data_IF_727652234629
#
_entry.id   IF_727652234629
#
_cell.length_a   1.000
_cell.length_b   1.000
_cell.length_c   1.000
_cell.angle_alpha   90.00
_cell.angle_beta   90.00
_cell.angle_gamma   90.00
#
_symmetry.space_group_name_H-M   'P 1'
#
loop_
_entity.id
_entity.type
_entity.pdbx_description
1 polymer ?
#
# COMPACT_ATOMS: atom_id res chain seq x y z
N UNK A 1 -31.44 -9.53 -23.73
CA UNK A 1 -31.22 -8.78 -22.71
C UNK A 1 -29.69 -9.33 -22.43
N UNK A 2 -28.57 -8.22 -22.37
CA UNK A 2 -27.44 -7.93 -22.42
C UNK A 2 -26.74 -8.22 -21.16
N UNK A 3 -25.90 -9.11 -20.76
CA UNK A 3 -24.50 -9.21 -19.60
C UNK A 3 -23.62 -7.90 -19.75
N UNK A 4 -23.51 -6.70 -19.24
CA UNK A 4 -21.97 -5.90 -19.33
C UNK A 4 -21.30 -6.81 -18.18
N UNK A 5 -20.62 -7.58 -18.96
CA UNK A 5 -18.96 -7.35 -18.33
C UNK A 5 -18.65 -6.16 -18.07
N UNK A 6 -18.49 -6.22 -16.59
CA UNK A 6 -17.60 -5.45 -16.60
C UNK A 6 -16.24 -5.63 -16.35
N UNK A 7 -15.59 -5.31 -17.89
CA UNK A 7 -14.32 -5.09 -17.83
C UNK A 7 -13.36 -4.52 -16.95
N UNK A 8 -12.46 -4.96 -16.15
CA UNK A 8 -11.78 -4.07 -15.09
C UNK A 8 -11.30 -3.20 -16.27
N UNK A 9 -11.55 -1.78 -16.16
CA UNK A 9 -10.52 -0.38 -17.05
C UNK A 9 -8.95 -0.91 -16.51
N UNK A 10 -8.15 -1.40 -17.53
CA UNK A 10 -6.66 -1.59 -17.71
C UNK A 10 -6.18 -0.18 -16.64
N UNK A 11 -6.92 0.96 -16.90
CA UNK A 11 -6.48 2.23 -16.92
C UNK A 11 -6.49 2.39 -15.43
N UNK A 12 -7.29 2.26 -14.58
CA UNK A 12 -7.34 1.80 -13.01
C UNK A 12 -6.39 1.36 -12.42
N UNK A 13 -5.66 0.24 -13.35
CA UNK A 13 -4.78 -0.58 -12.88
C UNK A 13 -3.49 0.33 -12.82
N UNK A 14 -2.91 1.84 -13.70
CA UNK A 14 -1.87 1.79 -13.58
C UNK A 14 -2.05 3.05 -12.85
N UNK A 15 -3.19 3.64 -12.31
CA UNK A 15 -3.13 4.13 -11.37
C UNK A 15 -3.08 3.69 -9.69
N UNK A 16 -3.00 2.65 -9.41
CA UNK A 16 -2.38 2.04 -8.36
C UNK A 16 -1.44 1.60 -8.39
N UNK A 17 -0.60 1.17 -9.34
CA UNK A 17 1.08 0.73 -9.23
C UNK A 17 2.01 2.31 -9.23
N UNK A 18 1.34 3.04 -9.57
CA UNK A 18 2.18 4.51 -9.40
C UNK A 18 2.26 4.85 -8.45
N UNK A 19 1.86 4.55 -6.98
CA UNK A 19 2.30 5.02 -5.74
C UNK A 19 3.56 4.27 -5.59
N UNK A 20 3.95 2.77 -5.81
CA UNK A 20 5.25 1.91 -5.64
C UNK A 20 6.46 2.34 -6.72
N UNK A 21 5.92 2.89 -7.71
CA UNK A 21 6.48 3.27 -9.30
C UNK A 21 7.23 4.68 -8.72
N UNK A 22 6.52 5.18 -7.88
CA UNK A 22 7.15 6.91 -7.37
C UNK A 22 8.28 6.86 -6.66
N UNK A 23 8.24 5.96 -5.54
CA UNK A 23 9.05 5.63 -4.30
C UNK A 23 10.15 4.55 -4.96
N UNK A 24 9.86 4.20 -6.24
CA UNK A 24 11.31 3.20 -7.04
C UNK A 24 12.17 4.27 -8.25
N UNK A 25 11.26 4.83 -8.77
CA UNK A 25 11.29 5.79 -9.86
C UNK A 25 12.72 6.26 -9.37
N UNK A 26 12.73 6.96 -8.41
CA UNK A 26 13.87 8.34 -8.24
C UNK A 26 15.10 7.76 -8.14
N UNK A 27 15.30 7.00 -8.35
CA UNK A 27 17.13 6.66 -7.93
C UNK A 27 17.58 5.53 -9.19
N UNK A 28 16.48 5.65 -10.40
CA UNK A 28 17.46 4.39 -11.63
C UNK A 28 18.27 5.63 -12.66
N UNK A 29 19.14 5.81 -12.73
CA UNK A 29 20.17 5.60 -13.98
C UNK A 29 20.66 3.89 -14.02
N UNK A 30 20.36 3.78 -15.07
CA UNK A 30 20.70 2.54 -15.76
C UNK A 30 22.47 2.58 -15.21
N UNK A 31 22.53 1.40 -14.04
CA UNK A 31 24.09 1.12 -14.26
C UNK A 31 24.15 1.15 -12.78
N UNK A 32 23.97 2.03 -12.06
CA UNK A 32 24.60 1.83 -10.27
C UNK A 32 23.12 1.11 -9.60
N UNK A 33 23.68 1.02 -8.66
CA UNK A 33 22.86 0.64 -7.59
C UNK A 33 21.73 1.50 -6.83
N UNK A 34 20.73 1.55 -6.35
CA UNK A 34 20.37 3.00 -5.32
C UNK A 34 21.13 3.30 -4.11
N UNK A 35 21.48 4.12 -4.75
CA UNK A 35 22.18 4.77 -2.85
C UNK A 35 20.99 5.28 -1.69
N UNK A 36 21.24 4.58 -0.69
CA UNK A 36 20.89 4.55 0.86
C UNK A 36 21.25 6.05 1.47
N UNK A 37 20.18 6.46 1.68
CA UNK A 37 19.96 7.63 2.54
C UNK A 37 19.33 8.86 2.00
N UNK A 38 19.14 9.99 2.86
CA UNK A 38 18.47 11.04 2.31
C UNK A 38 16.84 11.19 2.79
N UNK A 39 16.63 12.40 2.30
CA UNK A 39 14.69 12.23 2.42
C UNK A 39 14.34 12.37 0.79
N UNK A 40 13.20 11.92 0.83
CA UNK A 40 12.43 12.18 -0.50
C UNK A 40 10.86 12.78 -0.18
N UNK A 41 10.98 14.14 -0.56
CA UNK A 41 9.62 14.99 -0.52
C UNK A 41 8.82 14.61 -1.65
N UNK A 42 7.73 14.54 -1.69
CA UNK A 42 6.61 13.93 -2.52
C UNK A 42 5.59 15.32 -2.27
N UNK A 43 5.30 16.08 -3.53
CA UNK A 43 3.82 17.12 -2.93
C UNK A 43 2.68 15.93 -4.20
N UNK A 44 1.43 15.91 -3.54
CA UNK A 44 0.08 14.80 -3.69
C UNK A 44 -0.53 15.96 -3.54
N UNK A 45 -1.75 15.65 -4.27
CA UNK A 45 -2.82 16.38 -4.45
C UNK A 45 -4.32 15.32 -3.68
N UNK A 46 -5.17 15.36 -3.16
CA UNK A 46 -6.32 14.55 -2.48
C UNK A 46 -6.09 14.30 -1.40
N UNK A 47 -5.25 14.95 -0.59
CA UNK A 47 -6.01 14.91 1.12
C UNK A 47 -6.94 16.13 1.33
N UNK A 48 -7.42 15.23 2.49
CA UNK A 48 -8.53 16.09 3.14
C UNK A 48 -8.54 16.20 4.45
N UNK A 49 -9.15 16.90 5.47
CA UNK A 49 -9.07 17.05 6.56
C UNK A 49 -9.49 16.10 7.54
N UNK A 50 -10.35 15.62 6.92
CA UNK A 50 -11.15 14.47 7.46
C UNK A 50 -10.45 12.83 7.09
N UNK A 51 -9.26 12.94 6.35
CA UNK A 51 -8.32 11.52 6.08
C UNK A 51 -8.05 11.20 7.99
N UNK A 52 -8.01 9.46 7.63
CA UNK A 52 -7.10 9.09 9.04
C UNK A 52 -7.04 7.24 7.79
N UNK A 53 -6.15 6.79 8.91
CA UNK A 53 -5.72 5.97 8.28
C UNK A 53 -6.71 4.96 7.85
N UNK A 54 -8.10 4.87 8.18
CA UNK A 54 -8.95 4.36 7.47
C UNK A 54 -10.11 4.71 6.43
N UNK A 55 -9.90 5.98 6.20
CA UNK A 55 -10.90 6.79 5.33
C UNK A 55 -9.84 7.50 4.78
N UNK A 56 -10.43 8.14 3.44
CA UNK A 56 -9.50 8.54 2.61
C UNK A 56 -9.06 8.02 1.81
N UNK A 57 -9.70 8.29 -0.04
CA UNK A 57 -9.39 7.34 -1.30
C UNK A 57 -8.22 8.35 -1.81
N UNK A 58 -8.24 9.54 -1.73
CA UNK A 58 -7.38 10.63 -2.51
C UNK A 58 -5.86 9.97 -2.96
N UNK A 59 -4.89 9.93 -3.65
CA UNK A 59 -3.82 9.91 -4.24
C UNK A 59 -2.79 9.89 -2.94
N UNK A 60 -3.05 11.30 -2.54
CA UNK A 60 -2.12 11.20 -0.47
C UNK A 60 -2.23 10.31 0.44
N UNK A 61 -3.45 9.92 0.92
CA UNK A 61 -3.86 8.53 1.47
C UNK A 61 -3.29 7.37 1.13
N UNK A 62 -3.79 7.35 -0.47
CA UNK A 62 -2.81 5.69 -1.34
C UNK A 62 -1.52 5.58 -0.81
N UNK A 63 -1.07 7.14 -1.53
CA UNK A 63 0.94 6.66 -1.11
C UNK A 63 1.52 6.03 0.73
N UNK A 64 0.21 7.13 1.14
CA UNK A 64 0.80 7.27 2.88
C UNK A 64 0.12 5.75 3.38
N UNK A 65 -0.87 5.35 2.71
CA UNK A 65 -0.82 3.98 3.33
C UNK A 65 -0.03 2.68 2.61
N UNK A 66 -0.15 3.15 1.55
CA UNK A 66 0.80 1.57 0.64
C UNK A 66 2.12 2.04 -0.20
N UNK A 67 3.03 1.44 0.64
CA UNK A 67 4.51 1.29 0.28
C UNK A 67 5.19 2.44 1.42
N UNK A 68 4.40 3.16 1.95
CA UNK A 68 4.74 3.83 3.29
C UNK A 68 5.03 2.52 4.62
N UNK A 69 3.67 3.16 5.23
CA UNK A 69 3.13 2.91 6.63
C UNK A 69 3.00 1.31 6.42
N UNK A 70 1.99 1.01 5.28
CA UNK A 70 1.36 -0.48 5.89
C UNK A 70 1.71 -1.34 4.15
N UNK A 71 1.70 -2.97 4.42
CA UNK A 71 1.48 -3.20 3.56
C UNK A 71 0.88 -4.05 3.32
N UNK A 72 0.18 -5.02 1.94
CA UNK A 72 -0.86 -5.53 1.71
C UNK A 72 -0.66 -7.16 1.55
N UNK A 73 -1.66 -8.22 1.50
CA UNK A 73 -1.42 -9.21 0.90
C UNK A 73 -0.40 -9.56 -0.07
N UNK A 74 -0.58 -8.75 -0.86
CA UNK A 74 -0.05 -8.87 -2.38
C UNK A 74 0.33 -7.82 -2.72
N UNK A 75 1.13 -7.68 -4.09
CA UNK A 75 1.34 -6.26 -4.40
C UNK A 75 1.52 -6.49 -5.92
N UNK A 76 1.45 -5.43 -6.60
CA UNK A 76 1.95 -5.38 -8.18
C UNK A 76 3.24 -4.12 -8.28
N UNK A 77 4.53 -4.98 -8.91
CA UNK A 77 5.28 -4.19 -9.26
C UNK A 77 5.57 -3.13 -10.48
N UNK A 78 6.26 -2.34 -10.34
CA UNK A 78 6.41 -1.46 -11.13
C UNK A 78 6.42 -1.99 -12.74
N UNK A 79 6.62 -3.34 -12.63
CA UNK A 79 6.69 -4.05 -14.04
C UNK A 79 5.01 -4.42 -14.60
N UNK A 80 4.30 -4.57 -13.98
CA UNK A 80 3.03 -4.50 -13.76
C UNK A 80 2.41 -6.35 -13.13
N UNK A 81 3.59 -6.59 -12.40
CA UNK A 81 3.65 -8.43 -12.19
C UNK A 81 3.09 -8.34 -11.08
N UNK A 82 2.28 -8.98 -10.78
CA UNK A 82 1.30 -9.26 -8.96
C UNK A 82 2.31 -10.47 -8.12
N UNK A 83 2.57 -10.36 -7.38
CA UNK A 83 3.55 -11.10 -6.39
C UNK A 83 3.01 -11.22 -5.16
N UNK A 84 4.11 -11.83 -4.46
CA UNK A 84 3.29 -11.55 -2.73
C UNK A 84 3.83 -10.74 -1.88
N UNK A 85 3.46 -10.35 -0.97
CA UNK A 85 3.67 -8.84 -0.12
C UNK A 85 3.84 -9.51 1.47
N UNK A 86 2.79 -9.60 2.22
CA UNK A 86 2.69 -9.98 3.80
C UNK A 86 2.12 -11.72 3.38
N UNK A 87 1.58 -12.08 1.67
CA UNK A 87 1.11 -13.30 1.70
C UNK A 87 2.61 -14.03 1.31
N UNK A 88 3.36 -14.59 1.47
CA UNK A 88 4.35 -15.75 0.66
C UNK A 88 3.60 -16.96 -0.50
N UNK A 89 2.63 -16.76 -0.25
CA UNK A 89 1.70 -17.67 -1.56
C UNK A 89 0.26 -18.05 -1.07
N UNK A 90 -0.48 -18.08 -2.36
CA UNK A 90 -2.14 -18.04 -2.04
C UNK A 90 -2.20 -19.26 -3.17
N UNK A 91 -3.42 -19.84 -2.54
CA UNK A 91 -4.77 -21.38 -3.62
C UNK A 91 -5.89 -21.02 -3.91
N UNK A 92 -6.31 -20.95 -4.49
CA UNK A 92 -7.94 -20.94 -4.96
C UNK A 92 -8.53 -22.29 -4.98
N UNK A 93 -9.41 -22.36 -5.10
CA UNK A 93 -10.18 -23.73 -4.83
C UNK A 93 -11.68 -23.58 -4.94
N UNK A 94 -12.48 -24.04 -5.14
CA UNK A 94 -14.30 -24.16 -5.51
C UNK A 94 -14.47 -22.86 -6.66
N UNK A 95 -13.67 -23.14 -7.84
CA UNK A 95 -13.74 -22.24 -9.06
C UNK A 95 -13.21 -20.65 -8.79
N UNK A 96 -12.43 -20.54 -7.69
CA UNK A 96 -12.01 -19.33 -6.98
C UNK A 96 -13.19 -18.50 -6.20
N UNK A 97 -14.06 -19.10 -5.62
CA UNK A 97 -15.07 -18.89 -4.53
C UNK A 97 -13.98 -18.82 -3.00
N UNK A 98 -13.21 -20.33 -3.06
CA UNK A 98 -12.07 -20.15 -1.70
C UNK A 98 -10.82 -19.65 -2.07
N UNK A 99 -10.37 -18.95 -1.04
CA UNK A 99 -9.00 -18.77 -1.31
C UNK A 99 -8.03 -19.12 -0.37
N UNK A 100 -6.77 -19.46 -0.02
CA UNK A 100 -5.98 -19.47 1.27
C UNK A 100 -5.04 -18.69 0.89
N UNK A 101 -4.30 -17.98 1.77
CA UNK A 101 -3.13 -17.31 1.69
C UNK A 101 -2.48 -17.46 2.95
N UNK A 102 -0.99 -18.16 2.71
CA UNK A 102 0.29 -18.14 3.47
C UNK A 102 0.78 -17.06 4.10
N UNK A 103 1.25 -16.74 5.14
CA UNK A 103 1.57 -15.11 5.44
C UNK A 103 2.98 -15.15 5.78
N UNK A 104 3.94 -14.81 5.31
CA UNK A 104 5.01 -14.96 5.87
C UNK A 104 5.58 -14.26 7.39
N UNK A 105 5.96 -15.56 7.26
CA UNK A 105 6.97 -15.34 9.21
C UNK A 105 7.55 -14.12 9.77
N UNK A 106 7.83 -14.01 10.83
CA UNK A 106 8.71 -12.89 11.38
C UNK A 106 8.50 -11.75 11.05
N UNK A 107 7.29 -11.20 10.18
CA UNK A 107 6.86 -9.79 10.27
C UNK A 107 6.27 -9.39 11.30
N UNK A 108 6.54 -8.34 11.75
CA UNK A 108 6.18 -6.77 13.00
C UNK A 108 5.30 -5.79 12.39
N UNK A 109 4.57 -5.25 13.04
CA UNK A 109 4.52 -3.95 12.96
C UNK A 109 5.65 -2.80 13.74
N UNK A 110 5.35 -1.87 13.23
CA UNK A 110 6.48 -0.76 13.81
C UNK A 110 6.38 -0.63 15.22
N UNK A 111 5.10 -0.81 15.95
CA UNK A 111 5.70 -1.31 17.61
C UNK A 111 6.09 -2.43 18.14
N UNK A 112 6.65 -3.34 17.18
CA UNK A 112 6.99 -4.59 17.58
C UNK A 112 6.17 -5.54 17.85
N UNK A 113 4.88 -5.56 17.64
CA UNK A 113 3.89 -6.94 17.83
C UNK A 113 3.99 -7.65 16.60
N UNK A 114 4.01 -9.03 16.29
CA UNK A 114 3.88 -9.47 15.39
C UNK A 114 2.61 -9.59 14.73
N UNK A 115 2.63 -9.99 13.45
CA UNK A 115 1.70 -9.71 12.48
C UNK A 115 1.23 -11.37 12.33
N UNK A 116 -0.17 -11.48 12.59
CA UNK A 116 -0.81 -12.24 12.93
C UNK A 116 -1.87 -12.53 11.58
N UNK A 117 -2.28 -13.76 11.72
CA UNK A 117 -3.84 -14.03 10.83
C UNK A 117 -5.19 -13.21 11.45
N UNK A 118 -5.46 -13.18 12.73
CA UNK A 118 -6.29 -12.16 12.93
C UNK A 118 -6.14 -10.61 12.50
N UNK A 119 -5.20 -10.05 12.35
CA UNK A 119 -4.68 -8.73 12.37
C UNK A 119 -5.23 -9.09 10.28
N UNK A 120 -4.74 -9.60 9.45
CA UNK A 120 -5.91 -9.63 8.33
C UNK A 120 -7.23 -10.10 8.48
N UNK A 121 -7.59 -10.86 9.41
CA UNK A 121 -9.08 -11.01 9.02
C UNK A 121 -9.61 -9.62 9.40
N UNK A 122 -9.08 -9.05 10.54
CA UNK A 122 -9.59 -7.79 11.16
C UNK A 122 -9.55 -6.75 9.81
N UNK A 123 -8.68 -6.70 9.72
CA UNK A 123 -8.24 -5.30 8.41
C UNK A 123 -9.38 -6.17 6.83
N UNK A 124 -9.62 -7.14 6.50
CA UNK A 124 -10.28 -7.71 5.35
C UNK A 124 -11.64 -7.36 5.51
N UNK A 125 -11.89 -8.64 7.23
CA UNK A 125 -13.74 -8.04 6.81
C UNK A 125 -14.28 -6.67 6.85
N UNK A 126 -13.53 -6.38 7.35
CA UNK A 126 -13.96 -4.00 7.33
C UNK A 126 -14.17 -3.96 5.91
N UNK A 127 -13.98 -3.94 4.68
CA UNK A 127 -13.83 -3.55 3.44
C UNK A 127 -14.16 -4.74 2.56
N UNK A 128 -14.15 -6.24 3.20
CA UNK A 128 -14.45 -7.22 1.86
C UNK A 128 -15.87 -7.48 2.31
N UNK A 129 -17.16 -6.88 1.99
CA UNK A 129 -18.44 -7.04 2.77
C UNK A 129 -19.11 -8.12 2.22
N UNK A 130 -18.66 -9.07 0.81
CA UNK A 130 -19.39 -9.90 0.30
C UNK A 130 -18.81 -10.90 0.51
N UNK A 131 -17.49 -11.04 1.19
CA UNK A 131 -16.67 -12.42 2.17
C UNK A 131 -16.53 -12.72 3.31
N UNK A 132 -16.38 -13.95 3.64
CA UNK A 132 -15.84 -14.51 5.17
C UNK A 132 -14.58 -14.49 4.88
N UNK A 133 -14.00 -13.94 5.88
CA UNK A 133 -12.16 -13.99 6.30
C UNK A 133 -12.70 -14.46 7.19
N UNK A 134 -12.08 -15.65 7.57
CA UNK A 134 -11.37 -16.59 8.37
C UNK A 134 -9.95 -16.76 8.88
N UNK A 135 -9.62 -17.48 10.10
CA UNK A 135 -8.26 -17.57 10.58
C UNK A 135 -8.16 -18.92 10.84
N UNK A 136 -7.59 -19.61 9.98
CA UNK A 136 -7.50 -21.40 10.04
C UNK A 136 -5.75 -21.51 10.81
N UNK A 137 -4.56 -20.82 10.65
CA UNK A 137 -3.52 -20.72 11.64
C UNK A 137 -3.31 -19.56 12.28
N UNK A 138 -2.16 -19.55 12.67
CA UNK A 138 -1.49 -18.38 13.19
C UNK A 138 -0.78 -17.70 11.60
N UNK A 139 -0.70 -17.96 10.59
CA UNK A 139 0.08 -17.91 9.87
C UNK A 139 -0.85 -18.16 8.62
N UNK A 140 -2.17 -18.33 8.83
CA UNK A 140 -3.08 -18.96 6.98
C UNK A 140 -4.46 -18.15 7.67
N UNK A 141 -4.75 -17.83 6.56
CA UNK A 141 -6.00 -17.22 5.93
C UNK A 141 -7.05 -17.59 5.42
N UNK A 142 -8.30 -17.58 5.26
CA UNK A 142 -9.28 -18.53 4.26
C UNK A 142 -9.83 -17.13 3.93
N UNK A 143 -10.32 -16.87 2.60
CA UNK A 143 -11.39 -15.88 2.15
C UNK A 143 -11.94 -16.99 1.48
N UNK A 144 -13.66 -16.93 1.52
CA UNK A 144 -14.27 -17.17 1.45
C UNK A 144 -15.83 -16.27 0.37
N UNK A 145 -15.63 -15.92 -1.13
CA UNK A 145 -16.49 -14.92 -1.68
C UNK A 145 -17.76 -15.41 -1.65
N UNK A 146 -18.75 -14.39 -1.92
CA UNK A 146 -20.40 -15.00 -2.29
C UNK A 146 -20.61 -15.40 -3.88
N UNK A 147 -19.29 -14.32 -4.70
CA UNK A 147 -19.20 -14.62 -6.13
C UNK A 147 -17.62 -15.11 -6.59
N UNK A 148 -17.36 -16.10 -7.06
CA UNK A 148 -16.43 -16.27 -7.79
C UNK A 148 -15.39 -15.40 -8.52
N UNK A 149 -13.76 -14.78 -8.04
CA UNK A 149 -13.76 -13.75 -8.09
C UNK A 149 -12.17 -14.43 -8.48
N UNK A 150 -11.54 -14.83 -9.55
CA UNK A 150 -10.12 -15.24 -9.79
C UNK A 150 -9.29 -14.36 -9.54
N UNK A 151 -9.82 -13.09 -9.86
CA UNK A 151 -8.44 -11.89 -9.38
C UNK A 151 -8.44 -11.53 -8.20
N UNK A 152 -9.29 -11.87 -7.11
CA UNK A 152 -8.77 -11.41 -5.55
C UNK A 152 -7.34 -11.24 -5.27
N UNK A 153 -6.60 -11.57 -5.62
CA UNK A 153 -5.21 -11.53 -5.54
C UNK A 153 -4.56 -10.09 -6.16
N UNK A 154 -4.86 -10.10 -6.72
CA UNK A 154 -4.91 -8.49 -7.51
C UNK A 154 -5.60 -7.71 -7.26
N UNK A 155 -7.14 -7.93 -6.55
CA UNK A 155 -7.81 -6.52 -5.95
C UNK A 155 -7.41 -6.46 -3.94
N UNK A 156 -6.88 -7.58 -3.45
CA UNK A 156 -6.35 -7.19 -2.73
C UNK A 156 -4.61 -7.05 -2.42
N UNK A 157 -4.17 -6.50 -3.77
CA UNK A 157 -2.71 -5.45 -4.33
C UNK A 157 -3.30 -4.34 -3.77
N UNK A 158 -4.07 -3.69 -3.79
CA UNK A 158 -4.90 -2.03 -3.53
C UNK A 158 -4.95 -1.25 -1.96
N UNK A 159 -4.64 -0.33 -1.97
CA UNK A 159 -4.21 0.63 -0.98
C UNK A 159 -5.39 0.60 -0.08
N UNK A 160 -6.68 -0.30 -0.49
CA UNK A 160 -8.03 -0.14 0.86
C UNK A 160 -7.53 -1.35 1.22
N UNK A 161 -6.61 -2.31 0.85
CA UNK A 161 -7.03 -3.33 1.65
C UNK A 161 -5.60 -3.55 2.04
N UNK A 162 -4.72 -2.56 2.45
CA UNK A 162 -3.65 -2.62 3.79
C UNK A 162 -4.36 -3.12 4.95
N UNK A 163 -2.79 -4.08 5.35
CA UNK A 163 -3.08 -4.63 7.01
C UNK A 163 -2.64 -3.73 8.20
N UNK A 164 -3.42 -4.37 9.13
CA UNK A 164 -3.59 -2.79 10.09
C UNK A 164 -3.69 -3.63 11.49
N UNK A 165 -2.67 -3.72 12.69
CA UNK A 165 -3.05 -4.11 14.00
C UNK A 165 -4.18 -3.91 14.33
N UNK A 166 -4.97 -5.48 14.49
CA UNK A 166 -6.33 -5.62 15.28
C UNK A 166 -6.36 -4.78 16.62
N UNK A 167 -5.49 -4.53 17.13
CA UNK A 167 -5.70 -3.85 18.43
C UNK A 167 -5.23 -2.17 18.38
N UNK A 168 -5.44 -1.56 17.38
CA UNK A 168 -4.59 -0.55 17.18
C UNK A 168 -4.99 0.46 15.60
N UNK A 169 -6.09 -0.49 15.07
CA UNK A 169 -6.09 -0.10 13.41
C UNK A 169 -5.99 1.44 12.64
N UNK A 170 -6.42 2.34 13.75
CA UNK A 170 -6.22 3.67 13.63
C UNK A 170 -4.87 4.46 14.13
N UNK A 171 -3.65 3.81 14.78
CA UNK A 171 -3.37 4.47 14.87
C UNK A 171 -1.76 4.93 14.48
N UNK A 172 -2.09 4.50 13.18
CA UNK A 172 -0.80 4.74 12.01
C UNK A 172 0.43 3.84 12.25
N UNK A 173 0.40 2.44 12.64
CA UNK A 173 1.13 1.64 13.24
C UNK A 173 0.82 0.29 11.73
N UNK A 174 2.03 0.55 11.28
CA UNK A 174 2.13 -0.57 9.92
C UNK A 174 3.25 -1.77 10.02
N UNK A 175 3.48 -2.25 9.08
CA UNK A 175 4.39 -3.01 8.53
C UNK A 175 5.15 -2.73 7.26
N UNK A 176 4.58 -1.46 7.32
CA UNK A 176 5.73 -1.02 5.80
C UNK A 176 7.18 -0.57 6.00
N UNK A 177 7.57 -0.08 5.15
CA UNK A 177 9.39 0.15 4.87
C UNK A 177 9.47 1.85 6.12
N UNK A 178 8.01 2.58 6.44
CA UNK A 178 8.51 3.54 6.76
C UNK A 178 7.12 3.35 7.89
N UNK A 179 8.36 3.63 9.06
CA UNK A 179 7.11 3.90 10.38
C UNK A 179 6.79 5.64 10.56
N UNK A 180 5.57 6.14 10.86
CA UNK A 180 4.80 6.95 10.96
C UNK A 180 5.56 8.07 12.03
N UNK A 181 6.19 9.41 11.68
CA UNK A 181 6.52 10.42 12.16
C UNK A 181 5.66 11.22 12.78
N UNK A 182 5.04 11.41 11.75
CA UNK A 182 4.29 12.81 12.12
C UNK A 182 3.00 12.59 11.03
N UNK A 183 1.67 13.07 11.76
CA UNK A 183 0.55 12.50 10.24
C UNK A 183 -0.30 13.80 10.78
N UNK A 184 -0.58 14.73 9.90
CA UNK A 184 -1.47 15.93 9.95
C UNK A 184 -2.70 16.07 8.96
N UNK A 185 -3.55 15.77 9.30
CA UNK A 185 -4.98 15.37 8.33
C UNK A 185 -4.78 16.41 6.95
N UNK A 186 -5.11 16.39 6.26
CA UNK A 186 -5.14 17.02 5.05
C UNK A 186 -3.82 18.10 4.79
N UNK A 187 -2.64 17.62 5.08
CA UNK A 187 -1.67 18.86 5.27
C UNK A 187 -0.18 17.93 5.01
N UNK A 188 0.10 16.62 5.77
CA UNK A 188 1.30 15.75 5.84
C UNK A 188 1.45 15.17 6.46
N UNK A 189 2.48 13.92 5.58
CA UNK A 189 3.16 12.60 6.45
C UNK A 189 4.73 12.71 6.21
N UNK A 190 5.12 12.68 7.73
CA UNK A 190 6.06 12.30 7.62
C UNK A 190 6.69 11.48 8.53
N UNK A 191 7.49 10.07 7.69
CA UNK A 191 7.66 8.78 8.28
C UNK A 191 9.48 8.44 8.19
N UNK A 192 9.96 7.71 9.09
CA UNK A 192 11.39 7.09 8.57
C UNK A 192 11.36 5.93 8.25
N UNK A 193 12.35 5.28 8.00
CA UNK A 193 12.75 4.04 7.91
C UNK A 193 12.90 3.13 8.56
N UNK A 194 12.50 2.24 8.66
CA UNK A 194 12.57 1.02 9.74
C UNK A 194 14.29 0.71 9.63
N UNK A 195 14.83 0.12 10.68
CA UNK A 195 16.23 -0.59 10.65
C UNK A 195 16.18 -1.81 9.64
N UNK A 196 15.57 -2.83 9.73
CA UNK A 196 15.26 -3.75 9.19
C UNK A 196 13.93 -4.02 8.54
N UNK A 197 13.74 -4.27 7.47
CA UNK A 197 12.47 -4.96 6.76
C UNK A 197 12.42 -5.94 5.58
N UNK A 198 11.96 -6.98 5.33
CA UNK A 198 11.79 -7.91 4.33
C UNK A 198 12.00 -7.77 3.09
N UNK A 199 11.65 -6.16 2.20
CA UNK A 199 12.02 -5.84 0.74
C UNK A 199 13.39 -5.22 1.20
N UNK A 200 14.41 -5.51 2.44
CA UNK A 200 15.70 -4.74 2.41
C UNK A 200 16.45 -5.11 1.26
N UNK A 201 17.04 -4.06 0.62
CA UNK A 201 18.18 -4.02 -0.40
C UNK A 201 17.40 -4.20 -2.31
N UNK A 202 15.97 -4.05 -1.92
CA UNK A 202 14.75 -3.86 -3.25
C UNK A 202 13.92 -2.76 -3.15
N UNK A 203 14.12 -2.34 -1.85
CA UNK A 203 12.39 -1.00 -1.47
C UNK A 203 13.23 -0.08 -0.62
N UNK A 204 12.93 0.95 -0.53
CA UNK A 204 13.05 1.81 0.91
C UNK A 204 14.32 2.79 0.87
N UNK A 205 14.57 3.38 -0.37
CA UNK A 205 16.52 3.79 -0.52
C UNK A 205 16.28 4.96 0.37
N UNK A 206 15.43 6.30 1.00
CA UNK A 206 15.39 7.15 1.59
C UNK A 206 15.95 6.58 3.18
N UNK A 207 15.95 7.53 3.85
CA UNK A 207 15.94 7.28 5.60
C UNK A 207 14.40 8.20 6.01
N UNK A 208 14.12 9.20 4.68
CA UNK A 208 12.86 9.83 5.46
C UNK A 208 11.78 9.28 4.22
N UNK A 209 10.94 9.36 4.52
CA UNK A 209 10.15 10.42 3.47
C UNK A 209 8.90 11.50 4.05
N UNK A 210 8.33 12.17 3.01
CA UNK A 210 7.45 13.70 3.36
C UNK A 210 6.90 13.76 2.21
N UNK A 211 5.53 13.83 2.34
CA UNK A 211 4.24 14.11 1.55
C UNK A 211 3.70 15.08 2.10
N UNK A 212 3.58 15.78 1.38
CA UNK A 212 2.97 17.55 1.21
C UNK A 212 1.75 17.68 0.62
N UNK A 213 0.95 17.79 0.93
CA UNK A 213 -0.94 18.05 0.59
C UNK A 213 -0.37 19.60 -0.42
N UNK A 214 -0.68 19.58 -1.43
CA UNK A 214 -0.44 20.49 -2.21
C UNK A 214 -1.94 20.84 -3.37
N UNK A 215 -3.03 20.87 -2.85
CA UNK A 215 -4.25 20.94 -3.88
C UNK A 215 -3.77 21.06 -5.30
N UNK A 216 -3.62 22.79 -5.55
CA UNK A 216 -3.01 23.31 -7.30
C UNK A 216 -1.92 22.84 -8.09
N UNK A 217 -2.30 22.20 -8.91
CA UNK A 217 -1.47 21.68 -9.90
C UNK A 217 -0.28 22.73 -10.35
N UNK A 218 -0.48 23.84 -10.38
CA UNK A 218 0.44 25.35 -10.62
C UNK A 218 1.25 25.22 -9.85
N UNK A 219 1.15 25.14 -8.34
CA UNK A 219 1.76 25.11 -7.25
C UNK A 219 2.59 23.61 -6.79
N UNK A 220 2.18 22.86 -7.23
CA UNK A 220 2.91 21.32 -7.23
C UNK A 220 4.10 21.81 -8.69
N UNK A 221 3.91 22.23 -9.73
CA UNK A 221 4.66 22.51 -10.61
C UNK A 221 5.85 23.45 -10.48
N UNK A 222 5.46 24.58 -9.25
CA UNK A 222 6.15 25.53 -9.24
C UNK A 222 7.06 24.31 -8.14
N UNK A 223 6.73 24.17 -6.94
CA UNK A 223 7.65 23.42 -6.03
C UNK A 223 8.65 22.50 -6.40
N UNK A 224 8.09 21.72 -7.38
CA UNK A 224 9.41 20.81 -8.18
C UNK A 224 9.95 21.60 -9.04
N UNK A 225 9.67 22.72 -9.79
CA UNK A 225 11.05 23.58 -10.64
C UNK A 225 11.27 23.88 -9.69
N UNK A 226 11.70 24.55 -8.22
CA UNK A 226 12.28 25.36 -7.10
C UNK A 226 12.74 24.39 -6.35
N UNK A 227 13.28 22.70 -6.15
CA UNK A 227 13.32 21.98 -5.72
C UNK A 227 12.97 22.26 -4.41
N UNK A 228 11.80 22.43 -4.01
CA UNK A 228 11.20 22.49 -2.70
C UNK A 228 10.64 21.14 -2.24
N UNK A 229 10.32 20.21 -3.93
CA UNK A 229 10.22 18.59 -3.51
C UNK A 229 10.81 17.85 -5.04
N UNK A 230 10.69 16.94 -4.37
CA UNK A 230 11.87 15.85 -5.33
C UNK A 230 11.02 15.15 -6.11
N UNK A 231 9.62 15.17 -6.11
CA UNK A 231 8.56 14.50 -7.22
C UNK A 231 7.17 15.18 -7.12
N UNK A 232 6.40 15.46 -7.82
CA UNK A 232 4.76 15.88 -7.76
C UNK A 232 4.33 14.80 -8.94
N UNK A 233 2.74 14.46 -8.29
CA UNK A 233 1.85 14.14 -8.77
C UNK A 233 1.15 15.50 -9.72
N UNK A 234 1.64 15.42 -11.13
CA UNK A 234 0.95 16.45 -12.51
C UNK A 234 -0.30 15.57 -13.23
N UNK A 235 -1.30 15.33 -13.42
CA UNK A 235 -2.05 15.09 -14.22
C UNK A 235 -2.04 15.71 -15.10
N UNK A 236 -2.36 14.70 -16.21
CA UNK A 236 -2.60 15.43 -17.61
C UNK A 236 -4.34 16.69 -17.57
#
# INVERSE_FOLDING_TARGET
MSGRNSLLDRRALFTTGAAAALLAATGASAGEPPRRGGRLRLALSGATRDDTWVKGDGLFMQVARQGMIFDTLTEVTGNGILKGELATGWQASDGARQWQFDLRPDVRFHDGSPLTARDVVASLQSVLTEAEVAVQDDLKVQVTLATANPDLPLLLAQSRYVIRPAHAPEAGIGTGLYRLRRFSAGRQVLAERVETHYKDGTAGWFDTVELVSIPARDVRAQALSEGLVDAADLPA
#
